data_IF_213624121993
#
_entry.id   IF_213624121993
#
_cell.length_a   1.000
_cell.length_b   1.000
_cell.length_c   1.000
_cell.angle_alpha   90.00
_cell.angle_beta   90.00
_cell.angle_gamma   90.00
#
_symmetry.space_group_name_H-M   'P 1'
#
loop_
_entity.id
_entity.type
_entity.pdbx_description
1 polymer ?
#
# COMPACT_ATOMS: atom_id res chain seq x y z
N UNK A 1 -4.31 0.11 3.56
CA UNK A 1 -5.19 -1.43 3.27
C UNK A 1 -6.54 -1.55 3.02
N UNK A 2 -7.40 -0.32 3.89
CA UNK A 2 -8.41 -0.02 3.69
C UNK A 2 -8.70 0.38 2.53
N UNK A 3 -8.44 0.95 1.59
CA UNK A 3 -8.16 1.17 0.04
C UNK A 3 -8.61 -0.46 -0.66
N UNK A 4 -8.02 -1.05 -0.57
CA UNK A 4 -7.61 -2.60 -1.42
C UNK A 4 -9.24 -3.21 -0.67
N UNK A 5 -8.98 -3.26 0.57
CA UNK A 5 -10.02 -4.35 1.48
C UNK A 5 -11.68 -3.72 0.58
N UNK A 6 -11.79 -2.14 0.65
CA UNK A 6 -13.00 -1.61 -0.08
C UNK A 6 -13.44 -1.98 -1.37
N UNK A 7 -12.05 -1.91 -2.25
CA UNK A 7 -12.29 -2.26 -3.56
C UNK A 7 -12.30 -3.53 -3.90
N UNK A 8 -11.70 -4.60 -3.47
CA UNK A 8 -11.31 -6.20 -3.46
C UNK A 8 -12.57 -6.75 -2.55
N UNK A 9 -13.51 -5.60 -1.51
CA UNK A 9 -14.37 -6.40 -0.70
C UNK A 9 -13.82 -7.67 0.05
N UNK A 10 -12.27 -7.69 0.62
CA UNK A 10 -12.03 -8.18 1.57
C UNK A 10 -11.71 -7.38 3.06
N UNK A 11 -10.91 -8.45 3.93
CA UNK A 11 -10.43 -7.92 5.24
C UNK A 11 -9.27 -7.94 5.60
N UNK A 12 -8.47 -7.96 4.93
CA UNK A 12 -7.10 -8.25 5.12
C UNK A 12 -6.43 -7.22 6.08
N UNK A 13 -5.40 -7.79 6.97
CA UNK A 13 -5.48 -6.89 8.28
C UNK A 13 -3.94 -6.09 7.96
N UNK A 14 -3.15 -5.08 8.31
CA UNK A 14 -1.91 -4.63 8.23
C UNK A 14 -1.05 -5.76 9.13
N UNK A 15 -0.20 -6.39 8.44
CA UNK A 15 0.73 -6.81 9.57
C UNK A 15 2.31 -5.92 9.87
N UNK A 16 2.84 -5.83 8.77
CA UNK A 16 4.22 -4.97 8.68
C UNK A 16 4.63 -4.26 7.78
N UNK A 17 5.40 -3.77 7.33
CA UNK A 17 6.15 -2.69 6.66
C UNK A 17 6.99 -3.74 6.00
N UNK A 18 7.79 -3.87 4.95
CA UNK A 18 8.63 -4.38 4.56
C UNK A 18 9.60 -3.31 3.80
N UNK A 19 9.18 -2.92 3.11
CA UNK A 19 10.31 -1.70 2.39
C UNK A 19 9.46 -0.35 2.04
N UNK A 20 10.21 0.89 2.17
CA UNK A 20 9.44 2.30 1.96
C UNK A 20 10.73 3.29 1.04
N UNK A 21 10.31 3.57 0.49
CA UNK A 21 10.72 5.05 -0.80
C UNK A 21 10.10 5.62 -0.65
N UNK A 22 10.55 6.77 -0.66
CA UNK A 22 10.42 8.13 -0.54
C UNK A 22 10.95 8.94 -1.62
N UNK A 23 9.96 9.69 -2.28
CA UNK A 23 10.54 10.73 -3.62
C UNK A 23 9.76 12.03 -3.24
N UNK A 24 10.67 13.15 -3.40
CA UNK A 24 10.06 14.27 -3.02
C UNK A 24 9.22 14.54 -4.67
N UNK A 25 8.12 15.09 -4.51
CA UNK A 25 7.32 16.05 -5.29
C UNK A 25 6.71 17.31 -5.03
N UNK A 26 5.04 17.45 -5.18
CA UNK A 26 3.93 18.15 -4.40
C UNK A 26 3.59 17.97 -3.34
N UNK A 27 4.90 17.33 -2.14
CA UNK A 27 4.43 16.57 -0.94
C UNK A 27 5.79 15.46 -1.05
N UNK A 28 5.20 14.40 -0.24
CA UNK A 28 5.86 13.40 -0.52
C UNK A 28 5.06 12.15 -0.90
N UNK A 29 5.75 11.30 -1.65
CA UNK A 29 5.36 10.62 -3.11
C UNK A 29 6.48 9.22 -2.15
N UNK A 30 5.44 8.08 -1.75
CA UNK A 30 5.78 6.97 -1.24
C UNK A 30 5.39 5.75 -1.92
N UNK A 31 6.14 4.96 -2.12
CA UNK A 31 6.80 3.59 -2.38
C UNK A 31 6.45 2.50 -1.63
N UNK A 32 5.58 1.70 -1.06
CA UNK A 32 5.36 0.86 0.46
C UNK A 32 5.30 -0.48 -0.62
N UNK A 33 5.96 -1.40 -0.01
CA UNK A 33 5.94 -2.55 0.28
C UNK A 33 5.29 -3.37 1.62
N UNK A 34 4.62 -3.91 1.96
CA UNK A 34 4.38 -4.44 3.39
C UNK A 34 3.39 -5.84 3.03
N UNK A 35 3.18 -6.60 4.49
CA UNK A 35 2.68 -8.06 4.64
C UNK A 35 1.24 -7.44 5.55
N UNK A 36 -0.03 -8.19 4.36
CA UNK A 36 -1.47 -8.03 4.98
C UNK A 36 -1.43 -9.21 5.41
N UNK A 37 -2.24 -9.99 6.53
CA UNK A 37 -2.91 -10.85 6.85
C UNK A 37 -4.38 -11.18 6.39
N UNK A 38 -4.84 -12.37 5.95
CA UNK A 38 -5.65 -13.01 5.73
C UNK A 38 -6.54 -12.88 7.14
N UNK A 39 -7.55 -12.64 7.66
CA UNK A 39 -8.48 -12.88 9.09
C UNK A 39 -9.12 -14.87 8.99
N UNK A 40 -9.59 -14.68 7.72
CA UNK A 40 -10.12 -16.11 7.50
C UNK A 40 -9.44 -17.12 7.31
N UNK A 41 -8.01 -16.98 6.51
CA UNK A 41 -7.57 -17.95 6.31
C UNK A 41 -6.33 -18.00 7.06
N UNK A 42 -6.02 -16.82 7.85
CA UNK A 42 -4.63 -16.63 8.45
C UNK A 42 -3.25 -17.27 7.55
N UNK A 43 -3.50 -16.49 6.26
CA UNK A 43 -2.68 -16.31 5.20
C UNK A 43 -1.76 -14.74 5.16
N UNK A 44 -0.46 -14.87 5.20
CA UNK A 44 0.30 -13.50 4.48
C UNK A 44 0.11 -13.44 2.80
N UNK A 45 -0.11 -12.33 2.74
CA UNK A 45 0.10 -11.94 1.48
C UNK A 45 0.79 -10.61 1.36
N UNK A 46 1.71 -10.42 -0.17
CA UNK A 46 2.79 -9.48 0.49
C UNK A 46 2.05 -8.32 -1.06
N UNK A 47 2.15 -6.67 -0.30
CA UNK A 47 1.36 -5.80 -1.16
C UNK A 47 2.01 -4.94 -1.69
N UNK A 48 1.84 -3.61 -2.26
CA UNK A 48 2.59 -3.03 -3.00
C UNK A 48 1.59 -1.78 -3.03
N UNK A 49 1.77 -0.92 -2.70
CA UNK A 49 1.41 0.77 -2.60
C UNK A 49 1.96 1.95 -3.58
N UNK A 50 1.10 3.35 -4.02
CA UNK A 50 1.91 3.87 -3.92
C UNK A 50 0.62 5.23 -3.36
N UNK A 51 1.19 5.94 -2.72
CA UNK A 51 0.29 7.05 -1.81
C UNK A 51 1.38 8.57 -1.98
N UNK A 52 0.45 9.25 -2.19
CA UNK A 52 1.23 10.40 -2.22
C UNK A 52 0.92 11.43 -0.59
N UNK A 53 1.25 11.47 -0.24
CA UNK A 53 1.08 12.46 1.23
C UNK A 53 1.43 14.01 0.52
N UNK A 54 0.10 14.88 0.30
CA UNK A 54 0.34 15.78 -0.64
C UNK A 54 0.43 17.13 0.47
N UNK A 55 0.47 18.04 -0.01
CA UNK A 55 0.36 19.55 0.71
C UNK A 55 -0.96 19.89 1.20
N UNK A 56 -1.57 19.54 2.82
CA UNK A 56 -2.68 20.40 2.97
C UNK A 56 -3.07 21.85 2.46
N UNK A 57 -4.21 21.78 1.90
CA UNK A 57 -4.84 23.57 1.48
C UNK A 57 -5.33 23.85 2.79
N UNK A 58 -5.95 23.56 3.53
CA UNK A 58 -6.07 24.38 4.93
C UNK A 58 -6.09 23.23 6.52
N UNK A 59 -5.85 23.70 7.49
CA UNK A 59 -5.57 23.05 8.56
C UNK A 59 -6.55 21.97 8.67
N UNK A 60 -6.48 20.86 8.99
CA UNK A 60 -7.25 19.60 8.93
C UNK A 60 -7.36 18.71 8.08
N UNK A 61 -7.02 19.56 6.58
CA UNK A 61 -7.43 18.70 5.73
C UNK A 61 -6.59 17.13 5.79
N UNK A 62 -6.92 15.83 5.55
CA UNK A 62 -5.62 15.10 5.16
C UNK A 62 -5.63 15.27 3.59
N UNK A 63 -4.11 15.27 3.59
CA UNK A 63 -4.15 15.40 2.13
C UNK A 63 -3.59 14.55 1.24
N UNK A 64 -3.72 13.01 1.93
CA UNK A 64 -3.43 11.57 1.52
C UNK A 64 -4.08 11.37 0.44
N UNK A 65 -3.49 10.52 -0.77
CA UNK A 65 -3.62 10.44 -1.99
C UNK A 65 -3.40 8.97 -2.26
N UNK A 66 -4.21 8.18 -2.40
CA UNK A 66 -3.96 6.50 -2.73
C UNK A 66 -3.51 6.14 -4.54
N UNK A 67 -2.66 6.34 -4.75
CA UNK A 67 -2.80 5.97 -6.02
C UNK A 67 -3.19 4.78 -6.57
N UNK A 68 -2.51 3.64 -6.14
CA UNK A 68 -2.74 2.46 -6.03
C UNK A 68 -2.39 1.65 -4.80
N UNK A 69 -3.56 0.64 -3.87
CA UNK A 69 -2.71 -0.66 -3.48
C UNK A 69 -3.22 -1.86 -4.20
N UNK A 70 -2.35 -2.89 -4.15
CA UNK A 70 -2.90 -3.93 -4.57
C UNK A 70 -1.51 -5.19 -4.38
N UNK A 71 -1.89 -6.68 -4.29
CA UNK A 71 -0.91 -7.53 -4.24
C UNK A 71 0.38 -7.67 -4.88
N UNK A 72 1.14 -7.83 -4.51
CA UNK A 72 2.43 -7.72 -5.32
C UNK A 72 2.56 -8.53 -5.94
N UNK A 73 2.95 -8.90 -7.12
CA UNK A 73 3.27 -10.08 -8.32
C UNK A 73 4.27 -11.15 -7.71
N UNK A 74 4.56 -12.18 -7.77
CA UNK A 74 6.07 -12.86 -7.37
C UNK A 74 6.86 -12.84 -8.39
N UNK A 75 8.32 -12.69 -7.94
CA UNK A 75 9.20 -12.31 -9.03
C UNK A 75 9.17 -13.36 -10.07
N UNK A 76 9.27 -12.41 -11.03
CA UNK A 76 9.15 -13.82 -12.35
C UNK A 76 10.13 -14.67 -11.90
N UNK A 77 9.75 -15.91 -12.11
CA UNK A 77 10.57 -17.02 -12.51
C UNK A 77 11.43 -16.83 -14.01
N UNK A 78 12.70 -16.29 -13.88
CA UNK A 78 13.36 -16.08 -15.17
C UNK A 78 13.80 -17.63 -15.23
N UNK A 79 13.01 -18.80 -15.97
CA UNK A 79 13.52 -19.83 -16.52
C UNK A 79 14.85 -19.66 -17.29
N UNK A 80 16.12 -20.62 -16.41
CA UNK A 80 17.77 -20.52 -16.95
C UNK A 80 17.42 -21.70 -18.07
#
# INVERSE_FOLDING_TARGET
MDHYNYKMKTEYQFLRLEKANVQGARGLLYYLTFVGRNPETNTTQVFEARVLRGIPKNIGDDPTEVYFCREKAPPATTDV
#
